data_IF_096162797314
#
_entry.id   IF_096162797314
#
_cell.length_a   1.000
_cell.length_b   1.000
_cell.length_c   1.000
_cell.angle_alpha   90.00
_cell.angle_beta   90.00
_cell.angle_gamma   90.00
#
_symmetry.space_group_name_H-M   'P 1'
#
loop_
_entity.id
_entity.type
_entity.pdbx_description
1 polymer ?
#
# COMPACT_ATOMS: atom_id res chain seq x y z
N UNK A 1 -17.97 -16.99 -46.65
CA UNK A 1 -18.34 -15.99 -46.08
C UNK A 1 -18.49 -16.25 -44.98
N UNK A 2 -18.75 -17.42 -43.80
CA UNK A 2 -18.22 -17.30 -42.55
C UNK A 2 -17.14 -17.67 -42.57
N UNK A 3 -16.15 -17.98 -42.79
CA UNK A 3 -14.88 -18.21 -42.90
C UNK A 3 -13.99 -16.82 -42.45
N UNK A 4 -14.39 -15.37 -43.55
CA UNK A 4 -14.31 -14.16 -43.35
C UNK A 4 -14.72 -13.36 -42.20
N UNK A 5 -15.79 -13.69 -41.64
CA UNK A 5 -16.45 -12.96 -40.82
C UNK A 5 -15.47 -13.50 -39.51
N UNK A 6 -15.51 -14.85 -39.29
CA UNK A 6 -14.39 -14.95 -38.23
C UNK A 6 -12.99 -15.07 -38.45
N UNK A 7 -12.43 -14.36 -39.65
CA UNK A 7 -10.98 -13.85 -39.70
C UNK A 7 -11.07 -12.52 -39.72
N UNK A 8 -12.12 -12.26 -39.70
CA UNK A 8 -12.62 -10.39 -39.36
C UNK A 8 -12.34 -10.64 -37.71
N UNK A 9 -13.09 -11.00 -36.99
CA UNK A 9 -12.89 -11.04 -35.71
C UNK A 9 -12.10 -11.12 -34.96
N UNK A 10 -11.38 -12.12 -35.07
CA UNK A 10 -9.61 -12.54 -34.92
C UNK A 10 -9.23 -11.38 -34.79
N UNK A 11 -8.82 -10.41 -36.45
CA UNK A 11 -7.96 -9.33 -36.81
C UNK A 11 -8.60 -8.26 -35.38
N UNK A 12 -9.59 -8.49 -35.42
CA UNK A 12 -10.16 -7.03 -33.88
C UNK A 12 -10.14 -7.12 -32.50
N UNK A 13 -9.68 -8.67 -32.43
CA UNK A 13 -9.41 -9.18 -31.35
C UNK A 13 -7.65 -9.11 -30.68
N UNK A 14 -6.89 -8.70 -31.80
CA UNK A 14 -5.52 -8.45 -31.75
C UNK A 14 -5.15 -6.69 -31.18
N UNK A 15 -6.08 -6.67 -30.83
CA UNK A 15 -5.56 -4.98 -30.13
C UNK A 15 -4.89 -5.48 -29.19
N UNK A 16 -3.66 -4.84 -29.38
CA UNK A 16 -2.16 -5.13 -28.64
C UNK A 16 -2.68 -4.40 -26.67
N UNK A 17 -2.35 -5.74 -26.23
CA UNK A 17 -2.22 -5.65 -24.33
C UNK A 17 -1.21 -5.09 -24.36
N UNK A 18 -0.84 -4.21 -24.71
CA UNK A 18 0.41 -3.02 -24.17
C UNK A 18 0.33 -2.83 -22.98
N UNK A 19 0.96 -3.48 -22.03
CA UNK A 19 1.62 -2.72 -20.81
C UNK A 19 2.57 -1.82 -20.66
N UNK A 20 2.45 -0.57 -20.77
CA UNK A 20 4.32 -0.55 -21.39
C UNK A 20 3.96 0.26 -20.11
N UNK A 21 5.92 0.43 -20.14
CA UNK A 21 6.28 1.05 -18.59
C UNK A 21 6.85 2.15 -18.76
N UNK A 22 6.43 3.76 -18.35
CA UNK A 22 6.18 4.54 -18.27
C UNK A 22 7.43 5.05 -17.13
N UNK A 23 8.88 5.45 -17.85
CA UNK A 23 9.38 6.47 -16.48
C UNK A 23 9.14 7.24 -15.96
N UNK A 24 9.14 7.67 -14.92
CA UNK A 24 9.04 9.10 -14.40
C UNK A 24 9.98 9.39 -13.59
N UNK A 25 10.92 10.22 -14.09
CA UNK A 25 11.94 11.05 -13.21
C UNK A 25 11.76 12.51 -13.01
N UNK A 26 12.26 12.91 -11.48
CA UNK A 26 11.91 14.85 -11.74
C UNK A 26 13.20 15.09 -11.65
N UNK A 27 13.85 14.20 -11.58
CA UNK A 27 15.74 14.70 -11.49
C UNK A 27 16.03 15.69 -12.98
N UNK A 28 16.49 16.82 -12.73
CA UNK A 28 17.21 17.85 -13.88
C UNK A 28 18.24 17.03 -14.73
N UNK A 29 18.09 16.94 -15.73
CA UNK A 29 18.75 16.23 -17.00
C UNK A 29 18.86 14.76 -16.90
N UNK A 30 18.47 13.96 -16.36
CA UNK A 30 17.88 12.59 -16.58
C UNK A 30 16.55 12.44 -17.47
N UNK A 31 16.92 11.53 -18.90
CA UNK A 31 16.01 10.95 -19.91
C UNK A 31 14.70 9.96 -19.41
N UNK A 32 14.16 10.27 -18.75
CA UNK A 32 12.87 9.87 -18.61
C UNK A 32 11.75 9.75 -19.36
N UNK A 33 10.50 9.37 -19.61
CA UNK A 33 9.64 9.63 -20.21
C UNK A 33 8.45 11.01 -20.08
N UNK A 34 8.76 10.84 -18.72
CA UNK A 34 8.01 11.76 -18.19
C UNK A 34 8.56 12.55 -16.90
N UNK A 35 8.39 14.10 -16.62
CA UNK A 35 9.51 14.26 -15.14
C UNK A 35 8.44 14.27 -13.85
N UNK A 36 6.72 14.51 -14.18
CA UNK A 36 6.02 14.46 -13.37
C UNK A 36 4.65 13.61 -13.73
N UNK A 37 3.87 12.73 -12.77
CA UNK A 37 2.85 12.12 -12.89
C UNK A 37 1.45 12.43 -13.50
N UNK A 38 1.57 14.08 -13.38
CA UNK A 38 0.19 15.11 -13.83
C UNK A 38 0.62 14.70 -15.40
N UNK A 39 1.85 14.87 -15.94
CA UNK A 39 2.31 15.23 -17.08
C UNK A 39 2.24 13.70 -17.99
N UNK A 40 2.16 12.58 -17.63
CA UNK A 40 1.53 10.90 -17.95
C UNK A 40 0.45 11.18 -17.89
N UNK A 41 -0.32 11.28 -16.83
CA UNK A 41 -1.68 11.20 -17.11
C UNK A 41 -2.27 12.09 -17.81
N UNK A 42 -2.13 13.23 -18.53
CA UNK A 42 -2.43 13.95 -19.81
C UNK A 42 -2.01 13.60 -20.92
N UNK A 43 -1.28 12.67 -21.12
CA UNK A 43 -0.77 12.33 -22.49
C UNK A 43 -1.45 10.95 -22.94
N UNK A 44 -1.64 11.47 -24.35
CA UNK A 44 -2.76 10.32 -25.19
C UNK A 44 -1.70 9.08 -25.22
N UNK A 45 -0.65 9.21 -25.45
CA UNK A 45 0.11 7.73 -25.15
C UNK A 45 -0.02 6.83 -23.71
N UNK A 46 -0.38 7.22 -22.97
CA UNK A 46 -0.45 6.49 -21.66
C UNK A 46 -1.77 6.18 -21.75
N UNK A 47 -1.98 4.56 -21.67
CA UNK A 47 -3.50 4.50 -21.93
C UNK A 47 -3.84 2.98 -20.64
N UNK A 48 -5.20 3.00 -20.26
CA UNK A 48 -5.50 1.81 -19.44
C UNK A 48 -4.35 0.42 -19.50
N UNK A 49 -3.89 0.18 -18.47
CA UNK A 49 -3.23 -0.87 -17.82
C UNK A 49 -1.69 -0.84 -18.39
N UNK A 50 -1.53 0.70 -18.93
CA UNK A 50 -0.04 1.12 -18.24
C UNK A 50 0.61 1.23 -17.04
N UNK A 51 1.96 1.32 -16.69
CA UNK A 51 2.60 1.05 -15.61
C UNK A 51 3.21 2.55 -15.62
N UNK A 52 2.90 3.29 -14.45
CA UNK A 52 4.03 4.54 -14.26
C UNK A 52 4.50 4.00 -13.05
N UNK A 53 6.37 4.12 -13.56
CA UNK A 53 7.35 3.79 -12.91
C UNK A 53 7.98 4.76 -12.15
N UNK A 54 8.26 5.38 -10.79
CA UNK A 54 8.42 6.65 -10.28
C UNK A 54 10.06 6.15 -9.61
N UNK A 55 10.80 6.81 -10.36
CA UNK A 55 11.89 6.21 -10.56
C UNK A 55 12.45 7.62 -9.13
N UNK A 56 13.89 6.93 -8.22
CA UNK A 56 14.21 7.34 -7.51
C UNK A 56 15.08 9.19 -7.94
N UNK A 57 14.67 10.01 -7.01
CA UNK A 57 14.63 11.30 -7.28
C UNK A 57 14.59 11.90 -5.98
N UNK A 58 15.78 13.27 -6.11
CA UNK A 58 16.30 14.39 -5.26
C UNK A 58 15.20 15.21 -5.43
N UNK A 59 14.49 15.11 -6.24
CA UNK A 59 13.00 16.59 -6.31
C UNK A 59 11.98 15.36 -6.29
N UNK A 60 10.53 16.40 -5.38
CA UNK A 60 9.63 15.69 -5.00
C UNK A 60 8.55 15.82 -6.48
N UNK A 61 7.74 14.08 -6.10
CA UNK A 61 6.34 14.04 -7.17
C UNK A 61 5.47 15.05 -6.57
N UNK A 62 4.65 15.10 -7.44
CA UNK A 62 3.60 16.54 -7.27
C UNK A 62 2.54 15.44 -7.49
N UNK A 63 1.62 15.82 -6.85
CA UNK A 63 0.28 15.12 -6.75
C UNK A 63 -0.83 15.15 -8.28
N UNK A 64 -1.55 14.12 -8.10
CA UNK A 64 -2.11 14.13 -9.99
C UNK A 64 -3.66 13.49 -9.79
N UNK A 65 -4.79 13.64 -10.89
CA UNK A 65 -5.92 13.04 -10.59
C UNK A 65 -5.54 11.61 -11.03
N UNK A 66 -5.47 10.63 -10.61
CA UNK A 66 -5.79 9.67 -11.62
C UNK A 66 -6.59 9.20 -12.33
N UNK A 67 -7.19 9.65 -13.61
CA UNK A 67 -8.59 9.32 -14.51
C UNK A 67 -8.28 8.47 -15.36
N UNK A 68 -6.77 7.51 -15.37
CA UNK A 68 -6.55 6.20 -15.96
C UNK A 68 -6.75 5.13 -15.34
N UNK A 69 -7.06 3.60 -15.50
CA UNK A 69 -6.56 2.75 -14.72
C UNK A 69 -5.46 2.00 -15.00
N UNK A 70 -4.58 2.52 -14.05
CA UNK A 70 -2.99 2.30 -14.36
C UNK A 70 -2.16 1.24 -12.79
N UNK A 71 -0.85 0.99 -13.18
CA UNK A 71 -0.19 0.43 -12.48
C UNK A 71 0.53 1.36 -12.13
N UNK A 72 0.67 1.96 -10.47
CA UNK A 72 1.59 2.83 -10.13
C UNK A 72 2.74 2.22 -9.36
N UNK A 73 4.14 2.25 -9.66
CA UNK A 73 5.10 2.15 -9.12
C UNK A 73 5.86 2.74 -8.51
N UNK A 74 6.41 2.47 -7.15
CA UNK A 74 7.70 3.92 -6.32
C UNK A 74 8.85 2.87 -6.43
N UNK A 75 9.81 3.34 -5.24
CA UNK A 75 10.71 2.78 -4.76
C UNK A 75 10.71 2.12 -3.75
N UNK A 76 9.40 1.81 -2.89
CA UNK A 76 10.17 2.37 -1.34
C UNK A 76 9.96 2.74 -0.83
N UNK A 77 9.80 2.82 0.72
CA UNK A 77 10.22 4.02 1.85
C UNK A 77 10.95 3.42 3.16
N UNK A 78 11.26 4.15 3.90
CA UNK A 78 12.32 3.97 5.22
C UNK A 78 13.64 3.31 4.33
N UNK A 79 13.92 3.19 3.20
CA UNK A 79 14.93 3.06 2.50
C UNK A 79 16.41 2.63 3.32
N UNK A 80 16.37 3.70 4.31
CA UNK A 80 17.34 3.84 5.37
C UNK A 80 17.73 3.66 6.39
N UNK A 81 18.82 3.15 7.36
CA UNK A 81 18.36 2.78 8.88
C UNK A 81 18.76 1.55 9.10
N UNK A 82 19.08 1.07 10.71
CA UNK A 82 19.62 -0.02 11.07
C UNK A 82 18.39 -1.04 11.36
N UNK A 83 18.74 -2.16 10.84
CA UNK A 83 17.63 -3.08 10.72
C UNK A 83 16.34 -2.68 9.82
N UNK A 84 16.62 -1.91 8.93
CA UNK A 84 15.38 -1.98 7.95
C UNK A 84 15.78 -2.64 6.67
N UNK A 85 15.79 -1.98 5.58
CA UNK A 85 16.05 -3.27 4.53
C UNK A 85 17.00 -2.91 3.79
N UNK A 86 18.39 -3.06 4.12
CA UNK A 86 19.49 -2.13 3.74
C UNK A 86 19.77 -3.52 2.45
N UNK A 87 20.47 -2.84 1.60
CA UNK A 87 21.30 -3.61 0.17
C UNK A 87 19.87 -4.29 -0.80
N UNK A 88 18.56 -4.20 -0.37
CA UNK A 88 17.70 -5.00 -1.57
C UNK A 88 17.55 -3.57 -2.88
N UNK A 89 18.69 -2.33 -2.79
CA UNK A 89 18.44 -1.31 -3.95
C UNK A 89 20.12 -1.22 -3.60
N UNK A 90 20.34 -0.88 -4.80
CA UNK A 90 21.88 0.02 -5.02
C UNK A 90 21.82 1.29 -4.81
N UNK A 91 20.97 1.86 -5.12
CA UNK A 91 20.78 3.09 -4.56
C UNK A 91 19.51 3.27 -3.68
N UNK A 92 19.36 3.98 -2.15
CA UNK A 92 18.56 4.35 -1.82
C UNK A 92 17.52 5.31 -1.32
N UNK A 93 18.23 6.12 -2.76
CA UNK A 93 16.94 7.81 -2.69
C UNK A 93 15.74 6.81 -3.09
N UNK A 94 14.87 7.42 -2.27
CA UNK A 94 13.35 6.90 -2.43
C UNK A 94 12.79 8.32 -3.61
N UNK A 95 11.61 7.50 -4.42
CA UNK A 95 10.53 8.44 -5.07
C UNK A 95 8.96 9.53 -4.26
N UNK A 96 9.99 9.93 -3.38
CA UNK A 96 9.38 10.74 -2.63
C UNK A 96 8.19 12.13 -3.09
N UNK A 97 6.88 12.16 -2.53
CA UNK A 97 6.02 12.57 -2.84
C UNK A 97 5.86 14.00 -1.92
N UNK A 98 6.23 13.95 -0.70
CA UNK A 98 5.81 14.94 0.14
C UNK A 98 4.72 15.14 0.62
N UNK A 99 3.93 14.00 0.74
CA UNK A 99 2.41 14.33 1.16
C UNK A 99 1.53 14.93 -0.05
N UNK A 100 2.10 14.78 -0.85
CA UNK A 100 1.27 15.54 -2.30
C UNK A 100 0.12 13.96 -2.65
N UNK A 101 -1.08 14.52 -2.92
CA UNK A 101 -2.22 13.92 -2.98
C UNK A 101 -2.61 13.12 -4.57
N UNK A 102 -2.30 11.81 -4.48
CA UNK A 102 -3.16 11.62 -5.54
C UNK A 102 -4.60 11.34 -5.37
N UNK A 103 -5.45 12.14 -6.34
CA UNK A 103 -6.89 12.43 -6.26
C UNK A 103 -7.43 11.37 -7.27
N UNK A 104 -8.07 10.05 -6.73
CA UNK A 104 -8.54 8.68 -7.42
C UNK A 104 -10.06 9.55 -7.91
N UNK A 105 -9.91 9.33 -9.55
CA UNK A 105 -11.27 9.59 -10.13
C UNK A 105 -11.93 7.92 -10.45
N UNK A 106 -13.16 8.15 -10.77
CA UNK A 106 -14.07 6.91 -11.16
C UNK A 106 -13.35 6.44 -12.35
N UNK A 107 -12.89 6.80 -13.52
CA UNK A 107 -12.00 6.47 -14.16
C UNK A 107 -11.17 5.32 -14.30
N UNK A 108 -10.17 5.76 -12.59
CA UNK A 108 -9.39 5.41 -12.42
C UNK A 108 -9.59 4.17 -11.88
N UNK A 109 -10.59 3.15 -11.63
CA UNK A 109 -11.06 2.30 -11.20
C UNK A 109 -10.37 1.11 -11.05
N UNK A 110 -9.82 -0.05 -10.52
CA UNK A 110 -9.01 -0.95 -11.20
C UNK A 110 -7.29 -0.52 -11.31
N UNK A 111 -7.04 0.48 -10.69
CA UNK A 111 -5.63 0.98 -10.47
C UNK A 111 -5.11 0.20 -9.11
N UNK A 112 -3.50 0.14 -9.44
CA UNK A 112 -2.47 -0.49 -8.34
C UNK A 112 -1.67 0.66 -7.81
N UNK A 113 -1.15 0.77 -6.61
CA UNK A 113 -0.39 1.79 -6.67
C UNK A 113 0.12 0.63 -5.14
N UNK A 114 1.42 0.52 -5.73
CA UNK A 114 2.40 -0.08 -4.99
C UNK A 114 3.60 0.72 -4.74
N UNK A 115 4.40 0.59 -3.23
CA UNK A 115 5.95 1.30 -3.02
C UNK A 115 6.26 2.82 -3.05
N UNK A 116 4.84 3.02 -3.14
CA UNK A 116 4.67 5.14 -3.29
C UNK A 116 5.21 5.11 -1.65
N UNK A 117 6.05 6.19 -1.75
CA UNK A 117 6.68 6.93 -0.50
C UNK A 117 6.07 8.25 -0.29
N UNK A 118 4.92 8.86 1.00
CA UNK A 118 4.80 9.46 1.17
C UNK A 118 4.09 9.73 0.86
N UNK A 119 2.53 9.46 0.55
CA UNK A 119 1.27 9.88 -0.49
C UNK A 119 0.21 10.19 0.17
N UNK A 120 -0.36 11.36 0.06
CA UNK A 120 -1.52 11.55 0.07
C UNK A 120 -2.55 10.51 -0.55
N UNK A 121 -3.95 10.14 0.04
CA UNK A 121 -5.31 9.17 -1.49
C UNK A 121 -6.14 10.34 -0.95
N UNK A 122 -6.72 10.79 -2.12
CA UNK A 122 -7.72 11.62 -1.83
C UNK A 122 -9.13 11.10 -2.86
N UNK A 123 -9.80 11.36 -2.30
CA UNK A 123 -11.21 10.30 -3.09
C UNK A 123 -12.07 11.90 -3.05
N UNK A 124 -12.62 12.63 -4.38
CA UNK A 124 -13.93 13.43 -4.21
C UNK A 124 -14.59 13.37 -5.48
N UNK A 125 -15.81 14.00 -5.67
CA UNK A 125 -17.03 13.69 -6.01
C UNK A 125 -17.11 14.89 -7.86
N UNK A 126 -16.27 15.01 -7.74
CA UNK A 126 -15.88 16.43 -9.01
C UNK A 126 -15.89 15.68 -10.53
N UNK A 127 -16.07 14.03 -10.46
CA UNK A 127 -15.70 13.50 -11.62
C UNK A 127 -16.45 12.27 -11.26
N UNK A 128 -17.78 12.37 -10.88
CA UNK A 128 -18.85 11.72 -10.86
C UNK A 128 -19.52 10.31 -10.13
N UNK A 129 -18.89 9.45 -9.62
CA UNK A 129 -18.96 8.43 -9.11
C UNK A 129 -18.11 7.78 -8.10
N UNK A 130 -17.82 7.06 -7.27
CA UNK A 130 -17.07 6.21 -6.40
C UNK A 130 -16.22 5.16 -7.45
N UNK A 131 -14.63 5.53 -7.07
CA UNK A 131 -13.92 4.69 -7.20
C UNK A 131 -14.09 3.24 -7.10
N UNK A 132 -13.74 2.28 -7.73
CA UNK A 132 -13.83 0.60 -7.63
C UNK A 132 -12.74 0.25 -7.90
N UNK A 133 -12.35 -1.01 -6.56
CA UNK A 133 -10.96 -2.09 -6.98
C UNK A 133 -9.70 -1.85 -7.27
N UNK A 134 -9.85 -0.50 -6.12
CA UNK A 134 -8.29 -0.35 -5.98
C UNK A 134 -7.62 -0.88 -5.06
N UNK A 135 -6.28 -1.43 -5.36
CA UNK A 135 -5.31 -2.01 -5.12
C UNK A 135 -4.16 -1.16 -4.38
N UNK A 136 -4.05 -0.81 -2.51
CA UNK A 136 -2.85 0.29 -2.34
C UNK A 136 -2.23 -1.03 -1.42
N UNK A 137 -1.24 -1.09 -2.11
CA UNK A 137 -0.20 -2.14 -1.25
C UNK A 137 1.33 -1.73 -1.16
N UNK A 138 1.70 -1.92 -0.09
CA UNK A 138 3.08 -1.66 0.59
C UNK A 138 3.49 0.17 0.44
N UNK A 139 2.73 1.39 0.84
CA UNK A 139 3.14 2.60 0.41
C UNK A 139 3.16 2.54 1.67
N UNK A 140 3.83 4.21 1.83
CA UNK A 140 3.78 5.47 2.88
C UNK A 140 2.85 5.94 2.79
N UNK A 141 2.04 6.19 3.25
CA UNK A 141 0.78 7.25 3.91
C UNK A 141 0.17 7.90 4.87
N UNK A 142 0.37 9.04 4.28
CA UNK A 142 -0.02 10.40 5.26
C UNK A 142 -1.25 10.04 5.77
N UNK A 143 -2.26 10.36 4.75
CA UNK A 143 -3.51 10.09 4.87
C UNK A 143 -4.87 9.34 3.78
N UNK A 144 -5.42 8.59 3.94
CA UNK A 144 -6.17 8.02 2.95
C UNK A 144 -8.20 8.48 3.29
N UNK A 145 -8.34 9.25 2.72
CA UNK A 145 -9.54 10.10 3.04
C UNK A 145 -10.15 10.26 2.25
N UNK A 146 -11.54 10.90 2.52
CA UNK A 146 -13.02 11.74 1.50
C UNK A 146 -12.04 13.14 1.58
N UNK A 147 -11.27 13.84 0.11
CA UNK A 147 -10.65 14.74 -0.15
C UNK A 147 -11.44 16.09 -0.39
N UNK A 148 -12.16 15.75 -1.00
CA UNK A 148 -13.54 17.04 -1.48
C UNK A 148 -15.25 16.01 -0.82
N UNK A 149 -16.14 16.97 -1.31
CA UNK A 149 -17.70 16.29 -0.56
C UNK A 149 -17.76 14.56 -1.48
N UNK A 150 -19.18 13.91 -0.74
CA UNK A 150 -19.28 12.37 -1.04
C UNK A 150 -20.30 12.92 -2.04
N UNK A 151 -20.52 12.48 -3.28
CA UNK A 151 -21.76 12.07 -4.22
C UNK A 151 -22.63 11.50 -3.25
N UNK A 152 -23.86 11.78 -2.72
CA UNK A 152 -25.00 10.85 -2.12
C UNK A 152 -25.09 9.52 -3.36
N UNK A 153 -25.52 8.37 -2.51
CA UNK A 153 -25.87 7.06 -2.72
C UNK A 153 -24.82 6.66 -3.97
N UNK A 154 -23.64 6.81 -3.66
CA UNK A 154 -22.55 6.44 -4.16
C UNK A 154 -22.29 4.94 -3.35
N UNK A 155 -21.37 4.32 -3.52
CA UNK A 155 -20.45 3.40 -3.05
C UNK A 155 -19.11 3.08 -3.41
N UNK A 156 -18.11 3.06 -2.96
CA UNK A 156 -16.49 2.38 -3.01
C UNK A 156 -16.84 1.10 -2.80
N UNK A 157 -15.98 0.11 -3.77
CA UNK A 157 -16.39 -1.25 -3.75
C UNK A 157 -15.38 -2.34 -4.06
N UNK A 158 -14.76 -2.94 -3.42
CA UNK A 158 -13.39 -3.97 -3.49
C UNK A 158 -11.83 -3.36 -3.57
N UNK A 159 -11.95 -2.41 -2.43
CA UNK A 159 -10.49 -2.23 -2.48
C UNK A 159 -9.91 -2.84 -1.35
N UNK A 160 -8.77 -2.90 -1.68
CA UNK A 160 -7.54 -4.01 -1.58
C UNK A 160 -6.59 -2.83 -0.58
N UNK A 161 -6.54 -2.39 0.63
CA UNK A 161 -5.12 -1.59 1.38
C UNK A 161 -4.82 -2.95 2.18
N UNK A 162 -3.25 -2.87 1.97
CA UNK A 162 -2.62 -4.26 2.16
C UNK A 162 -0.90 -3.50 3.06
N UNK A 163 -0.23 -4.10 3.34
CA UNK A 163 1.31 -4.00 3.03
C UNK A 163 1.83 -2.68 4.04
N UNK A 164 0.74 -1.84 3.75
CA UNK A 164 1.15 -0.37 4.03
C UNK A 164 1.55 0.71 5.32
N UNK A 165 2.01 1.19 5.20
CA UNK A 165 2.56 1.85 6.87
C UNK A 165 1.52 3.54 6.38
N UNK A 166 0.77 3.72 7.90
CA UNK A 166 -0.51 4.73 7.33
C UNK A 166 -0.23 5.46 8.43
N UNK A 167 -0.08 6.83 8.07
CA UNK A 167 -0.46 7.76 9.28
C UNK A 167 -2.17 7.88 9.83
N UNK A 168 -3.21 8.09 8.61
CA UNK A 168 -4.64 7.96 9.11
C UNK A 168 -5.13 7.81 7.61
N UNK A 169 -6.57 6.78 8.04
CA UNK A 169 -7.83 7.00 7.13
C UNK A 169 -9.12 7.00 7.74
N UNK A 170 -9.73 7.63 6.95
CA UNK A 170 -10.93 8.22 7.59
C UNK A 170 -12.24 8.36 6.51
N UNK A 171 -13.28 7.85 7.04
CA UNK A 171 -14.66 7.40 6.16
C UNK A 171 -15.81 8.09 7.16
N UNK A 172 -15.73 9.03 6.88
CA UNK A 172 -17.27 8.97 7.87
C UNK A 172 -18.81 9.25 7.12
N UNK A 173 -18.80 9.67 5.42
CA UNK A 173 -19.77 9.62 4.85
C UNK A 173 -20.23 9.11 3.30
N UNK A 174 -18.85 8.21 2.94
CA UNK A 174 -18.74 7.40 1.81
C UNK A 174 -19.58 6.18 2.57
N UNK A 175 -20.09 5.73 1.53
CA UNK A 175 -20.76 3.83 1.78
C UNK A 175 -19.43 3.20 1.32
N UNK A 176 -18.89 2.82 1.68
CA UNK A 176 -17.48 1.23 1.57
C UNK A 176 -17.97 0.17 1.83
N UNK A 177 -17.83 -0.43 0.51
CA UNK A 177 -18.19 -2.31 0.54
C UNK A 177 -17.28 -3.38 -0.07
N UNK A 178 -16.83 -4.01 1.08
CA UNK A 178 -15.80 -5.37 0.33
C UNK A 178 -14.88 -5.25 0.50
N UNK A 179 -14.21 -4.12 1.52
CA UNK A 179 -12.85 -3.31 1.82
C UNK A 179 -12.02 -4.38 2.85
N UNK A 180 -10.46 -5.02 2.09
CA UNK A 180 -9.71 -5.50 2.91
C UNK A 180 -8.71 -4.72 3.29
N UNK A 181 -8.44 -4.45 4.69
CA UNK A 181 -7.72 -3.38 5.04
C UNK A 181 -7.26 -4.61 5.73
N UNK A 182 -6.11 -5.13 5.50
CA UNK A 182 -5.03 -6.21 6.00
C UNK A 182 -3.59 -6.14 5.81
N UNK A 183 -2.72 -6.42 7.37
CA UNK A 183 -1.48 -6.64 7.12
C UNK A 183 -0.63 -5.10 7.57
N UNK A 184 -1.58 -3.68 7.57
CA UNK A 184 -0.82 -2.64 7.89
C UNK A 184 -0.30 -2.36 8.81
N UNK A 185 0.69 -1.40 9.16
CA UNK A 185 0.55 -0.69 10.32
C UNK A 185 0.46 1.00 10.12
N UNK A 186 -1.03 1.26 11.37
CA UNK A 186 -1.33 2.45 11.06
C UNK A 186 -1.22 3.37 12.66
N UNK A 187 -0.37 4.42 12.49
CA UNK A 187 -0.18 4.59 13.60
C UNK A 187 -0.73 5.86 14.12
N UNK A 188 -1.82 6.46 13.24
CA UNK A 188 -2.69 7.29 13.96
C UNK A 188 -4.14 6.97 13.31
N UNK A 189 -5.21 7.76 13.35
CA UNK A 189 -6.69 7.05 13.05
C UNK A 189 -6.71 6.38 12.12
N UNK A 190 -7.98 5.76 12.81
CA UNK A 190 -8.72 4.43 11.52
C UNK A 190 -10.50 4.91 12.04
N UNK A 191 -11.10 5.60 11.22
CA UNK A 191 -12.07 5.60 11.34
C UNK A 191 -12.93 5.30 10.33
N UNK A 192 -13.94 4.53 10.45
CA UNK A 192 -14.83 3.97 9.10
C UNK A 192 -16.10 3.47 10.02
N UNK A 193 -16.51 4.77 10.82
CA UNK A 193 -17.79 4.86 11.46
C UNK A 193 -18.61 5.18 10.91
N UNK A 194 -18.99 4.91 9.74
CA UNK A 194 -20.18 5.15 8.89
C UNK A 194 -21.46 4.24 8.44
N UNK A 195 -22.37 4.49 8.96
CA UNK A 195 -23.82 3.13 8.85
C UNK A 195 -24.01 2.78 7.49
N UNK A 196 -23.22 3.12 6.65
CA UNK A 196 -23.35 2.44 5.43
C UNK A 196 -22.43 1.48 5.13
N UNK A 197 -21.27 1.39 5.59
CA UNK A 197 -20.55 0.37 5.15
C UNK A 197 -21.01 -1.07 5.43
N UNK A 198 -20.87 -1.56 4.70
CA UNK A 198 -20.94 -3.11 4.34
C UNK A 198 -19.82 -4.58 3.68
N UNK A 199 -19.85 -5.05 4.83
CA UNK A 199 -18.72 -6.11 4.73
C UNK A 199 -17.29 -5.84 4.74
N UNK A 200 -17.08 -5.07 5.92
CA UNK A 200 -15.42 -4.64 5.48
C UNK A 200 -14.51 -6.04 6.35
N UNK A 201 -13.61 -6.69 5.82
CA UNK A 201 -12.77 -7.06 5.97
C UNK A 201 -11.41 -6.67 7.26
N UNK A 202 -11.04 -6.46 8.47
CA UNK A 202 -9.83 -5.44 9.04
C UNK A 202 -9.17 -6.47 9.60
N UNK A 203 -7.87 -7.22 9.03
CA UNK A 203 -7.63 -8.41 9.62
C UNK A 203 -5.77 -7.95 9.48
N UNK A 204 -5.30 -8.34 10.61
CA UNK A 204 -3.87 -8.31 11.17
C UNK A 204 -3.34 -7.46 10.42
N UNK A 205 -3.67 -6.17 11.59
CA UNK A 205 -3.10 -5.13 11.61
C UNK A 205 -2.35 -4.51 12.81
N UNK A 206 -1.42 -3.72 12.78
CA UNK A 206 -0.99 -2.76 14.07
C UNK A 206 -2.03 -1.86 13.98
N UNK A 207 -2.71 -1.10 14.92
CA UNK A 207 -3.22 -0.17 15.02
C UNK A 207 -2.82 0.38 16.38
N UNK A 208 -2.38 1.76 15.85
CA UNK A 208 -2.08 3.02 17.01
C UNK A 208 -3.10 4.20 17.48
N UNK A 209 -4.19 3.69 17.05
CA UNK A 209 -4.76 4.78 17.37
C UNK A 209 -6.51 4.64 18.02
N UNK A 210 -7.24 5.34 17.97
CA UNK A 210 -8.79 5.12 17.99
C UNK A 210 -9.18 4.43 16.95
N UNK A 211 -10.36 3.12 17.05
CA UNK A 211 -10.81 2.21 15.76
C UNK A 211 -12.15 2.90 15.90
N UNK A 212 -12.76 3.48 14.56
CA UNK A 212 -14.35 3.32 15.23
C UNK A 212 -14.56 2.36 13.64
N UNK A 213 -15.63 1.56 13.67
CA UNK A 213 -16.06 0.40 12.68
C UNK A 213 -17.78 0.25 12.93
N UNK A 214 -18.17 0.02 11.36
CA UNK A 214 -19.50 -0.48 11.35
C UNK A 214 -19.22 -1.44 9.92
N UNK A 215 -20.63 -2.85 10.89
CA UNK A 215 -20.64 -4.04 9.88
C UNK A 215 -19.16 -5.04 9.07
N UNK A 216 -18.27 -4.70 10.27
CA UNK A 216 -16.97 -5.52 9.96
C UNK A 216 -16.55 -6.60 10.72
N UNK A 217 -15.47 -7.11 9.99
CA UNK A 217 -14.96 -8.66 10.80
C UNK A 217 -13.18 -7.62 11.25
N UNK A 218 -13.64 -7.79 12.04
CA UNK A 218 -12.18 -7.21 12.73
C UNK A 218 -11.29 -8.43 13.51
N UNK A 219 -10.02 -9.18 13.22
CA UNK A 219 -9.95 -9.93 13.56
C UNK A 219 -8.18 -10.06 13.54
N UNK A 220 -7.58 -10.76 14.44
CA UNK A 220 -5.57 -10.62 14.54
C UNK A 220 -5.31 -9.08 14.76
N UNK A 221 -6.27 -8.38 14.93
CA UNK A 221 -4.99 -6.97 15.41
C UNK A 221 -4.28 -7.17 16.16
N UNK A 222 -3.67 -5.89 16.62
CA UNK A 222 -2.69 -5.61 17.68
C UNK A 222 -3.22 -4.04 17.90
N UNK A 223 -4.11 -3.49 18.88
CA UNK A 223 -4.45 -2.68 19.27
C UNK A 223 -3.73 -1.92 20.15
N UNK A 224 -3.18 -0.81 20.19
CA UNK A 224 -2.24 -0.04 20.93
C UNK A 224 -2.55 1.00 21.92
N UNK A 225 -3.98 1.51 21.60
CA UNK A 225 -5.10 2.55 22.04
C UNK A 225 -6.41 2.06 22.52
N UNK A 226 -7.01 3.11 23.44
CA UNK A 226 -8.61 3.00 23.63
C UNK A 226 -9.51 2.83 22.23
N UNK A 227 -9.62 1.12 22.21
CA UNK A 227 -11.26 1.00 21.40
C UNK A 227 -12.27 2.09 21.92
N UNK A 228 -13.04 2.31 21.32
CA UNK A 228 -14.54 2.72 21.46
C UNK A 228 -15.44 1.77 21.25
N UNK A 229 -16.05 1.35 22.45
CA UNK A 229 -16.60 0.09 21.96
C UNK A 229 -17.98 0.80 21.18
N UNK A 230 -18.43 1.68 21.68
CA UNK A 230 -19.54 3.14 21.41
C UNK A 230 -19.28 2.80 20.17
N UNK A 231 -19.01 3.00 19.09
CA UNK A 231 -18.67 2.79 17.88
C UNK A 231 -18.51 1.84 16.80
N UNK A 232 -18.09 0.35 17.82
CA UNK A 232 -17.79 -0.72 17.45
C UNK A 232 -19.17 -1.84 16.62
N UNK A 233 -19.75 -1.12 15.65
CA UNK A 233 -21.16 -1.53 15.22
C UNK A 233 -21.40 -2.51 14.45
N UNK A 234 -22.36 -3.88 14.94
CA UNK A 234 -22.41 -4.65 13.65
C UNK A 234 -20.98 -5.38 13.56
N UNK A 235 -20.08 -5.46 14.15
CA UNK A 235 -18.59 -5.49 14.25
C UNK A 235 -18.65 -7.06 15.21
N UNK A 236 -17.95 -7.92 13.79
CA UNK A 236 -17.44 -8.74 14.71
C UNK A 236 -15.79 -8.84 15.05
N UNK A 237 -16.15 -9.01 16.42
CA UNK A 237 -14.92 -8.89 17.15
C UNK A 237 -13.62 -9.89 17.88
N UNK A 238 -13.27 -10.33 17.37
CA UNK A 238 -12.04 -11.61 17.92
C UNK A 238 -10.89 -11.73 17.35
N UNK A 239 -9.96 -12.93 18.46
CA UNK A 239 -8.44 -12.82 18.49
C UNK A 239 -7.44 -11.51 18.12
N UNK A 240 -8.43 -10.45 18.82
CA UNK A 240 -7.53 -9.35 18.76
C UNK A 240 -6.69 -8.93 20.13
N UNK A 241 -5.41 -8.21 20.07
CA UNK A 241 -4.46 -8.17 21.46
C UNK A 241 -5.20 -6.37 21.12
N UNK A 242 -4.92 -6.36 22.86
CA UNK A 242 -5.04 -4.75 22.98
C UNK A 242 -4.07 -4.38 23.84
N UNK A 243 -3.62 -3.36 24.57
CA UNK A 243 -2.76 -2.94 25.63
C UNK A 243 -3.37 -2.26 26.61
N UNK A 244 -4.49 -1.94 25.86
CA UNK A 244 -5.82 -1.23 26.70
C UNK A 244 -6.90 -2.42 27.03
N UNK A 245 -8.03 -2.10 28.10
CA UNK A 245 -8.77 -2.82 28.59
C UNK A 245 -10.40 -2.71 27.72
N UNK A 246 -10.07 -2.74 26.68
CA UNK A 246 -11.09 -2.10 25.59
C UNK A 246 -12.10 -3.04 24.39
N UNK A 247 -11.10 -4.56 24.78
CA UNK A 247 -11.57 -5.27 23.44
C UNK A 247 -12.59 -6.12 24.12
N UNK A 248 -13.83 -6.61 23.81
CA UNK A 248 -15.03 -7.46 24.45
C UNK A 248 -14.29 -9.10 25.03
N UNK A 249 -14.92 -8.89 26.39
CA UNK A 249 -14.58 -10.44 26.70
C UNK A 249 -14.69 -11.55 25.91
N UNK A 250 -14.09 -12.75 25.73
CA UNK A 250 -14.00 -13.98 24.69
C UNK A 250 -13.90 -13.70 23.46
N UNK A 251 -14.13 -14.83 22.50
CA UNK A 251 -13.58 -14.96 21.19
C UNK A 251 -11.88 -14.65 21.17
N UNK A 252 -11.17 -15.16 22.04
CA UNK A 252 -9.98 -15.57 21.44
C UNK A 252 -9.22 -13.54 21.78
N UNK A 253 -9.96 -12.70 22.46
CA UNK A 253 -9.28 -11.39 22.65
C UNK A 253 -8.75 -11.39 23.86
N UNK A 254 -7.57 -10.61 23.95
CA UNK A 254 -6.71 -10.24 25.24
C UNK A 254 -6.87 -8.96 25.09
N UNK A 255 -6.50 -8.69 26.61
CA UNK A 255 -6.73 -7.27 27.02
C UNK A 255 -5.02 -6.98 27.70
N UNK A 256 -5.14 -5.90 28.38
CA UNK A 256 -4.44 -5.26 28.69
C UNK A 256 -2.91 -5.79 28.83
N UNK A 257 -2.30 -5.94 27.66
CA UNK A 257 -0.56 -6.09 27.01
C UNK A 257 -0.14 -4.93 27.23
N UNK A 258 1.22 -5.32 26.95
CA UNK A 258 2.41 -3.70 27.02
C UNK A 258 2.80 -3.53 25.74
N UNK A 259 3.75 -2.85 25.16
CA UNK A 259 4.25 -2.25 23.98
C UNK A 259 5.69 -3.14 23.92
N UNK A 260 6.10 -2.78 25.11
CA UNK A 260 7.38 -3.58 25.55
C UNK A 260 7.35 -5.52 25.75
N UNK A 261 5.87 -5.79 25.83
CA UNK A 261 5.71 -7.25 25.72
C UNK A 261 5.19 -7.91 24.48
N UNK A 262 5.00 -6.99 23.55
CA UNK A 262 4.49 -7.23 22.79
C UNK A 262 5.41 -7.08 21.68
N UNK A 263 6.32 -6.21 21.15
CA UNK A 263 7.36 -5.52 20.21
C UNK A 263 8.18 -5.85 20.39
N UNK A 264 9.58 -6.23 19.15
CA UNK A 264 10.73 -5.78 19.55
C UNK A 264 11.22 -4.10 19.75
N UNK A 265 10.59 -2.61 19.52
CA UNK A 265 10.12 -1.42 20.04
C UNK A 265 11.62 -0.79 19.14
N UNK A 266 11.63 0.53 19.39
CA UNK A 266 12.61 1.72 18.87
C UNK A 266 13.59 1.38 18.54
N UNK A 267 14.87 0.68 19.48
CA UNK A 267 15.86 0.62 19.86
C UNK A 267 16.36 -0.68 18.93
N UNK A 268 17.06 -0.53 18.07
CA UNK A 268 18.02 -0.76 16.62
C UNK A 268 17.36 -1.20 15.75
N UNK A 269 15.49 -0.55 15.63
CA UNK A 269 15.11 -1.20 14.53
C UNK A 269 14.72 0.09 13.52
N UNK A 270 14.22 -0.09 12.38
CA UNK A 270 13.61 0.86 11.43
C UNK A 270 12.23 1.35 12.16
N UNK A 271 12.06 2.75 11.77
CA UNK A 271 10.57 3.14 11.97
C UNK A 271 9.13 2.10 11.81
N UNK A 272 9.41 0.89 10.83
CA UNK A 272 7.88 -0.16 10.65
C UNK A 272 9.03 -1.34 10.98
N UNK A 273 10.01 -1.36 11.20
CA UNK A 273 10.45 -2.94 11.93
C UNK A 273 10.22 -2.81 13.23
N UNK A 274 10.00 -1.77 14.17
CA UNK A 274 10.03 -1.94 15.36
C UNK A 274 8.53 -2.32 15.84
N UNK A 275 7.80 -2.56 15.01
CA UNK A 275 6.23 -3.40 15.13
C UNK A 275 6.32 -4.73 15.30
N UNK A 276 7.54 -5.54 14.90
CA UNK A 276 7.66 -6.31 14.91
C UNK A 276 7.68 -7.38 16.09
N UNK A 277 6.77 -8.75 16.32
CA UNK A 277 6.74 -9.17 17.38
C UNK A 277 8.14 -9.39 18.21
N UNK A 278 8.25 -9.63 19.32
CA UNK A 278 9.51 -9.75 20.03
C UNK A 278 9.01 -11.22 20.36
N UNK A 279 10.79 -12.46 20.52
CA UNK A 279 10.03 -13.74 21.24
C UNK A 279 9.27 -13.41 22.53
N UNK A 280 8.61 -14.32 22.92
CA UNK A 280 7.36 -14.88 23.51
C UNK A 280 6.23 -13.85 23.69
N UNK A 281 5.83 -12.63 22.36
CA UNK A 281 5.05 -11.83 22.67
C UNK A 281 3.60 -13.23 22.79
N UNK A 282 2.83 -12.56 23.44
CA UNK A 282 1.19 -13.13 23.55
C UNK A 282 0.42 -13.04 21.96
N UNK A 283 1.07 -12.52 20.80
CA UNK A 283 0.58 -12.07 19.85
C UNK A 283 0.66 -13.42 18.83
N UNK A 284 1.80 -14.44 19.36
CA UNK A 284 2.60 -15.29 18.12
C UNK A 284 1.46 -16.73 18.75
N UNK A 285 1.02 -16.85 17.68
CA UNK A 285 -0.05 -18.08 17.53
C UNK A 285 -1.75 -17.94 17.93
N UNK A 286 -1.60 -16.54 18.17
CA UNK A 286 -2.87 -15.89 18.91
C UNK A 286 -4.03 -15.36 17.71
N UNK A 287 -3.98 -15.54 16.62
CA UNK A 287 -4.61 -15.19 15.13
C UNK A 287 -5.88 -16.28 15.02
N UNK A 288 -6.86 -15.97 14.49
CA UNK A 288 -7.54 -17.38 14.62
C UNK A 288 -7.47 -17.94 12.76
N UNK A 289 -7.58 -19.19 13.78
CA UNK A 289 -7.36 -20.04 12.81
C UNK A 289 -8.31 -20.56 11.75
N UNK A 290 -7.17 -20.61 10.90
CA UNK A 290 -8.49 -20.27 9.27
C UNK A 290 -7.28 -21.62 8.69
N UNK A 291 -8.16 -22.17 8.11
CA UNK A 291 -7.77 -23.59 7.09
C UNK A 291 -6.72 -23.88 7.98
N UNK A 292 -6.66 -24.77 9.28
CA UNK A 292 -5.59 -25.21 9.67
C UNK A 292 -4.64 -24.55 10.25
N UNK A 293 -4.02 -23.37 9.99
CA UNK A 293 -3.24 -22.04 9.98
C UNK A 293 -3.68 -21.33 10.94
N UNK A 294 -2.64 -21.25 12.13
CA UNK A 294 -3.09 -19.99 12.95
C UNK A 294 -2.11 -18.98 13.07
N UNK A 295 -2.57 -18.20 12.52
CA UNK A 295 -1.30 -16.94 12.00
C UNK A 295 -1.46 -16.11 13.68
N UNK A 296 -0.01 -15.36 13.85
CA UNK A 296 0.30 -14.52 14.63
C UNK A 296 -0.32 -13.09 14.38
N UNK A 297 -0.83 -12.43 15.35
CA UNK A 297 -1.66 -11.42 15.55
C UNK A 297 -0.60 -10.04 14.98
N UNK A 298 -1.69 -9.01 14.17
CA UNK A 298 -0.39 -8.21 13.58
C UNK A 298 -0.23 -7.77 12.31
N UNK A 299 0.58 -7.03 11.90
CA UNK A 299 1.30 -7.05 10.84
C UNK A 299 1.82 -7.40 9.50
N UNK A 300 2.75 -8.21 10.89
CA UNK A 300 3.49 -9.56 10.50
C UNK A 300 3.28 -11.07 10.49
N UNK A 301 1.98 -11.27 10.72
CA UNK A 301 1.57 -12.56 11.61
C UNK A 301 1.31 -13.50 10.50
N UNK A 302 1.39 -12.84 8.96
CA UNK A 302 0.39 -13.85 8.04
C UNK A 302 1.71 -14.84 7.24
N UNK A 303 1.20 -15.83 6.19
CA UNK A 303 2.04 -16.15 5.45
C UNK A 303 2.64 -15.38 4.52
N UNK A 304 1.54 -13.78 4.22
CA UNK A 304 2.17 -12.87 3.28
C UNK A 304 1.82 -11.65 4.27
N UNK A 305 2.98 -11.25 4.74
CA UNK A 305 3.22 -9.99 5.87
C UNK A 305 3.46 -9.10 5.26
N UNK A 306 3.40 -8.12 6.06
CA UNK A 306 4.20 -6.45 6.17
C UNK A 306 5.31 -6.60 5.45
N UNK A 307 5.88 -6.29 4.59
CA UNK A 307 7.44 -5.80 4.01
C UNK A 307 7.81 -4.83 4.26
N UNK A 308 9.15 -4.72 5.11
CA UNK A 308 9.95 -3.66 5.70
C UNK A 308 10.05 -2.71 4.38
N UNK A 309 10.10 -1.60 4.89
CA UNK A 309 10.33 -0.53 3.73
C UNK A 309 9.23 -0.31 2.08
N UNK A 310 8.08 -0.94 2.50
CA UNK A 310 7.06 -1.61 1.09
C UNK A 310 7.94 -1.50 -0.11
N UNK A 311 9.02 -2.04 -0.54
CA UNK A 311 9.53 -2.11 -1.54
C UNK A 311 9.46 -3.09 -2.47
N UNK A 312 8.68 -2.65 -3.70
CA UNK A 312 7.94 -3.70 -4.76
C UNK A 312 8.66 -4.76 -5.06
N UNK A 313 7.97 -6.16 -5.30
CA UNK A 313 7.92 -7.05 -5.61
C UNK A 313 8.54 -7.14 -7.48
N UNK A 314 9.61 -6.35 -7.49
CA UNK A 314 9.93 -6.58 -8.86
C UNK A 314 11.23 -6.78 -8.90
N UNK A 315 12.29 -6.92 -10.06
CA UNK A 315 13.60 -6.78 -9.96
C UNK A 315 14.06 -5.80 -9.71
N UNK A 316 15.00 -5.68 -9.05
CA UNK A 316 15.75 -4.63 -8.56
C UNK A 316 17.42 -4.71 -8.85
N UNK A 317 18.09 -3.89 -9.16
CA UNK A 317 19.42 -3.93 -9.65
C UNK A 317 19.70 -3.85 -7.86
N UNK A 318 20.51 -4.41 -6.80
CA UNK A 318 21.27 -4.59 -5.88
C UNK A 318 22.63 -4.04 -5.46
N UNK A 319 23.36 -4.44 -6.60
CA UNK A 319 24.51 -4.06 -6.50
C UNK A 319 25.49 -3.69 -8.02
N UNK A 320 26.35 -2.48 -7.85
CA UNK A 320 26.33 -2.41 -9.53
C UNK A 320 28.12 -2.09 -9.12
N UNK A 321 29.22 -2.67 -9.76
CA UNK A 321 30.40 -2.02 -9.74
C UNK A 321 31.04 -1.86 -11.15
N UNK A 322 31.44 -1.04 -11.12
CA UNK A 322 31.84 0.14 -12.35
C UNK A 322 33.48 0.38 -11.76
N UNK A 323 34.38 -0.08 -12.75
CA UNK A 323 36.00 0.63 -12.80
C UNK A 323 36.12 2.15 -12.37
N UNK A 324 36.73 2.53 -11.80
CA UNK A 324 37.25 3.97 -11.27
C UNK A 324 37.18 4.61 -12.28
N UNK A 325 38.27 3.98 -13.17
CA UNK A 325 38.54 4.46 -14.41
C UNK A 325 38.73 3.58 -15.41
N UNK A 326 38.55 4.17 -16.84
CA UNK A 326 39.05 2.93 -17.80
C UNK A 326 40.49 4.06 -18.66
N UNK A 327 41.33 3.20 -18.94
CA UNK A 327 42.97 3.36 -19.25
C UNK A 327 42.29 3.42 -20.87
N UNK A 328 43.04 4.83 -21.47
CA UNK A 328 42.84 5.84 -22.29
C UNK A 328 43.13 4.94 -23.72
N UNK A 329 43.60 3.95 -23.72
CA UNK A 329 43.66 2.75 -24.60
C UNK A 329 43.03 1.77 -24.51
N UNK A 330 42.24 1.19 -23.58
CA UNK A 330 41.26 0.20 -23.47
C UNK A 330 39.89 0.34 -24.03
N UNK A 331 39.68 -0.71 -24.93
CA UNK A 331 38.13 -0.82 -26.25
C UNK A 331 37.22 -1.40 -25.27
N UNK A 332 37.28 -1.88 -24.14
CA UNK A 332 36.28 -2.39 -23.12
C UNK A 332 36.42 -2.09 -21.92
N UNK A 333 35.19 -2.18 -21.24
CA UNK A 333 34.99 -2.14 -19.38
C UNK A 333 33.87 -3.19 -18.74
N UNK A 334 34.65 -3.56 -18.19
CA UNK A 334 33.73 -5.05 -17.33
C UNK A 334 33.16 -4.03 -15.92
N UNK A 335 31.72 -4.43 -16.46
CA UNK A 335 30.77 -3.85 -15.77
C UNK A 335 30.09 -4.95 -14.72
N UNK A 336 29.97 -5.37 -13.37
CA UNK A 336 29.09 -6.09 -12.66
C UNK A 336 27.80 -5.68 -12.20
N UNK A 337 27.10 -6.32 -13.30
CA UNK A 337 25.17 -5.67 -12.82
C UNK A 337 24.78 -7.41 -11.49
N UNK A 338 24.18 -6.92 -10.13
CA UNK A 338 23.63 -7.99 -9.71
C UNK A 338 22.24 -7.73 -9.65
N UNK A 339 21.40 -8.65 -9.62
CA UNK A 339 19.61 -8.24 -9.62
C UNK A 339 19.53 -9.50 -8.75
N UNK A 340 18.18 -9.13 -7.99
CA UNK A 340 17.31 -9.86 -7.44
C UNK A 340 15.96 -9.33 -7.10
N UNK A 341 14.94 -10.58 -6.81
CA UNK A 341 13.63 -10.22 -7.13
C UNK A 341 13.34 -9.71 -5.42
N UNK A 342 12.25 -8.95 -5.04
CA UNK A 342 12.14 -8.49 -3.67
C UNK A 342 11.26 -9.03 -3.54
N UNK A 343 11.33 -10.03 -3.63
CA UNK A 343 10.09 -11.35 -2.95
C UNK A 343 10.58 -12.35 -2.25
#
# INVERSE_FOLDING_TARGET
>A
MKYIILLSLLIITGTQTQAKVWRINSNIGVTADFDQGAAAISSLSVVNGDTLYFEPSTNNYQGFTLSKRLVLIGTGYFLSGTNGNPGLQADPTGAYFGNATILLDSTGSGSTLMGLNSINIGIGPNLGSATDNITVTRCYIGNIGQYYGYTANTKMTGWVINKCYISSFGFNSQVLENWQITNNIINSSASLGNSGNFNLLIRNNVIRSSVDLYSAYFSNNIVTFNLNTTYMVNTTIKNNISTGNNLPAGNGNLNGQSDAALFQGLTGNSTDGQWRLKPGSAAIGAGETIAGITPDCGAFGTADPYVLSGIPAIPAIYALTVPASVPSNATSMQITISTRSNN
#
